data_IF_402369599836
#
_entry.id   IF_402369599836
#
_cell.length_a   1.000
_cell.length_b   1.000
_cell.length_c   1.000
_cell.angle_alpha   90.00
_cell.angle_beta   90.00
_cell.angle_gamma   90.00
#
_symmetry.space_group_name_H-M   'P 1'
#
loop_
_entity.id
_entity.type
_entity.pdbx_description
1 polymer ?
#
# COMPACT_ATOMS: atom_id res chain seq x y z
N UNK A 1 -10.75 23.78 -4.04
CA UNK A 1 -11.65 23.16 -3.22
C UNK A 1 -11.50 21.93 -2.33
N UNK A 2 -13.03 21.59 -1.79
CA UNK A 2 -12.96 20.63 -0.94
C UNK A 2 -13.57 19.51 -1.34
N UNK A 3 -12.89 18.10 -1.26
CA UNK A 3 -13.02 16.87 -1.79
C UNK A 3 -13.14 16.01 -1.01
N UNK A 4 -14.43 14.72 -1.52
CA UNK A 4 -14.37 13.63 -0.58
C UNK A 4 -13.64 12.69 -1.45
N UNK A 5 -13.24 11.67 -0.68
CA UNK A 5 -12.33 10.41 -1.69
C UNK A 5 -13.47 9.23 -1.90
N UNK A 6 -13.96 8.70 -2.46
CA UNK A 6 -14.36 7.61 -3.11
C UNK A 6 -13.73 6.67 -3.27
N UNK A 7 -13.78 5.17 -2.90
CA UNK A 7 -12.98 3.90 -3.34
C UNK A 7 -13.94 2.55 -3.78
N UNK A 8 -13.86 2.51 -4.71
CA UNK A 8 -14.84 1.85 -5.42
C UNK A 8 -14.11 0.30 -5.16
N UNK A 9 -14.55 0.03 -4.29
CA UNK A 9 -13.99 -1.96 -3.72
C UNK A 9 -15.37 -2.76 -4.30
N UNK A 10 -15.92 -2.52 -5.47
CA UNK A 10 -16.53 -3.61 -6.10
C UNK A 10 -15.81 -4.60 -7.81
N UNK A 11 -16.59 -5.54 -7.97
CA UNK A 11 -16.03 -6.23 -9.14
C UNK A 11 -15.81 -7.75 -8.73
N UNK A 12 -16.70 -8.60 -9.83
CA UNK A 12 -16.42 -10.00 -10.05
C UNK A 12 -14.66 -10.21 -10.50
N UNK A 13 -13.21 -10.42 -9.19
CA UNK A 13 -12.04 -10.59 -9.67
C UNK A 13 -12.29 -12.08 -10.11
N UNK A 14 -12.89 -12.46 -11.40
CA UNK A 14 -12.79 -14.05 -12.18
C UNK A 14 -11.85 -14.47 -12.23
N UNK A 15 -10.73 -13.57 -12.63
CA UNK A 15 -9.24 -13.81 -13.16
C UNK A 15 -8.32 -13.92 -11.66
N UNK A 16 -8.42 -13.70 -10.43
CA UNK A 16 -7.90 -13.64 -9.51
C UNK A 16 -8.45 -14.72 -8.63
N UNK A 17 -9.39 -15.59 -8.64
CA UNK A 17 -10.33 -16.48 -7.54
C UNK A 17 -10.51 -16.40 -6.68
N UNK A 18 -10.09 -15.24 -5.99
CA UNK A 18 -10.62 -13.93 -4.85
C UNK A 18 -10.62 -13.09 -4.78
N UNK A 19 -11.88 -12.56 -4.23
CA UNK A 19 -11.99 -11.22 -3.68
C UNK A 19 -11.06 -9.77 -4.12
N UNK A 20 -10.31 -8.92 -4.85
CA UNK A 20 -9.05 -8.06 -4.72
C UNK A 20 -8.73 -7.16 -3.42
N UNK A 21 -10.15 -7.25 -3.01
CA UNK A 21 -9.82 -6.38 -2.08
C UNK A 21 -9.61 -7.08 -0.67
N UNK A 22 -9.27 -8.63 -0.58
CA UNK A 22 -9.19 -9.46 0.77
C UNK A 22 -8.06 -9.74 0.66
N UNK A 23 -7.17 -9.24 -0.84
CA UNK A 23 -5.87 -9.76 -0.37
C UNK A 23 -4.94 -8.82 0.13
N UNK A 24 -3.70 -9.55 0.88
CA UNK A 24 -3.56 -9.30 1.83
C UNK A 24 -1.45 -8.07 1.10
N UNK A 25 -1.77 -6.91 1.27
CA UNK A 25 -0.97 -6.09 1.64
C UNK A 25 -0.27 -5.55 2.61
N UNK A 26 1.43 -6.03 2.55
CA UNK A 26 1.70 -5.62 3.92
C UNK A 26 1.38 -5.95 4.93
N UNK A 27 0.30 -6.91 5.24
CA UNK A 27 -0.87 -7.32 6.29
C UNK A 27 -1.90 -6.34 6.61
N UNK A 28 -1.87 -5.47 5.60
CA UNK A 28 -3.41 -4.93 5.02
C UNK A 28 -4.12 -5.04 4.74
N UNK A 29 -5.30 -5.63 4.33
CA UNK A 29 -6.49 -5.16 2.76
C UNK A 29 -5.81 -4.22 1.74
N UNK A 30 -6.42 -4.04 0.60
CA UNK A 30 -5.76 -2.78 -0.12
C UNK A 30 -6.51 -2.18 0.12
N UNK A 31 -7.65 -2.10 0.19
CA UNK A 31 -9.20 -1.16 0.65
C UNK A 31 -8.48 -0.60 2.33
N UNK A 32 -8.07 -1.29 3.30
CA UNK A 32 -7.55 -0.58 4.60
C UNK A 32 -6.05 -0.02 4.83
N UNK A 33 -5.50 0.26 3.37
CA UNK A 33 -4.52 0.36 2.69
C UNK A 33 -4.53 2.16 2.33
N UNK A 34 -5.50 1.95 1.22
CA UNK A 34 -6.26 3.12 0.58
C UNK A 34 -6.73 4.23 1.77
N UNK A 35 -7.54 3.65 2.71
CA UNK A 35 -8.45 4.24 3.63
C UNK A 35 -7.77 4.83 4.96
N UNK A 36 -6.65 4.18 5.53
CA UNK A 36 -5.38 5.25 6.07
C UNK A 36 -5.24 6.54 5.26
N UNK A 37 -3.99 5.79 4.39
CA UNK A 37 -3.83 6.90 2.97
C UNK A 37 -4.71 8.08 2.83
N UNK A 38 -6.19 7.91 2.81
CA UNK A 38 -6.97 8.96 2.98
C UNK A 38 -7.42 9.47 3.97
N UNK A 39 -7.09 9.38 5.17
CA UNK A 39 -7.55 9.08 6.17
C UNK A 39 -8.06 10.61 6.45
N UNK A 40 -7.29 12.03 5.83
CA UNK A 40 -7.75 13.29 6.25
C UNK A 40 -8.80 13.70 5.10
N UNK A 41 -8.80 13.05 4.28
CA UNK A 41 -10.42 13.35 3.54
C UNK A 41 -12.13 12.45 4.23
N UNK A 42 -12.58 13.17 3.66
CA UNK A 42 -13.81 11.91 3.88
C UNK A 42 -14.03 11.09 3.29
N UNK A 43 -13.98 10.00 3.52
CA UNK A 43 -13.42 8.73 2.84
C UNK A 43 -15.05 8.04 2.39
N UNK A 44 -15.36 7.47 1.45
CA UNK A 44 -16.41 6.72 1.36
C UNK A 44 -16.09 5.20 0.81
N UNK A 45 -16.61 4.36 1.22
CA UNK A 45 -16.42 2.80 0.36
C UNK A 45 -17.57 2.35 -0.48
N UNK A 46 -17.17 2.25 -1.50
CA UNK A 46 -18.89 1.15 -2.45
C UNK A 46 -18.38 0.13 -2.51
N UNK A 47 -19.03 -0.36 -1.38
CA UNK A 47 -18.64 -2.32 -1.22
C UNK A 47 -20.18 -2.84 -1.07
N UNK A 48 -20.51 -3.98 -1.89
CA UNK A 48 -21.77 -5.01 -1.74
C UNK A 48 -21.06 -6.32 -0.80
N UNK A 49 -20.32 -6.18 -0.53
CA UNK A 49 -19.67 -7.81 0.15
C UNK A 49 -19.05 -7.20 1.94
N UNK A 50 -18.54 -6.05 2.10
CA UNK A 50 -18.49 -6.04 2.99
C UNK A 50 -18.50 -4.59 3.73
N UNK A 51 -18.07 -4.44 4.65
CA UNK A 51 -18.49 -2.65 5.69
C UNK A 51 -17.33 -2.42 6.15
N UNK A 52 -17.11 -1.55 6.31
CA UNK A 52 -15.65 -0.70 6.62
C UNK A 52 -16.02 0.09 7.53
N UNK A 53 -17.01 -0.15 8.60
CA UNK A 53 -17.15 0.42 9.57
C UNK A 53 -15.94 0.97 10.68
N UNK A 54 -15.56 2.08 11.20
CA UNK A 54 -16.05 3.61 10.94
C UNK A 54 -16.37 4.07 9.97
N UNK A 55 -15.74 3.72 8.35
CA UNK A 55 -15.69 4.36 7.17
C UNK A 55 -16.84 4.16 7.07
N UNK A 56 -17.46 5.25 6.18
CA UNK A 56 -18.86 5.24 5.16
C UNK A 56 -19.04 4.29 4.36
N UNK A 57 -19.79 3.19 4.13
CA UNK A 57 -20.02 2.10 3.63
C UNK A 57 -21.11 2.85 2.57
N UNK A 58 -21.16 2.37 1.27
CA UNK A 58 -22.20 2.39 0.70
C UNK A 58 -22.19 1.19 -0.20
N UNK A 59 -23.80 0.95 -0.85
CA UNK A 59 -23.78 -0.96 -1.19
C UNK A 59 -24.55 -0.13 -2.88
N UNK A 60 -24.53 -0.88 -3.97
CA UNK A 60 -24.69 -0.33 -5.67
C UNK A 60 -26.59 -0.31 -5.43
N UNK A 61 -27.06 0.30 -5.74
CA UNK A 61 -28.37 0.49 -6.05
C UNK A 61 -28.76 -0.68 -7.69
N UNK A 62 -27.77 -0.12 -8.60
CA UNK A 62 -27.58 -1.18 -9.77
C UNK A 62 -26.90 -2.38 -9.66
N UNK A 63 -27.41 -3.10 -9.89
CA UNK A 63 -26.85 -4.76 -9.05
C UNK A 63 -26.23 -4.92 -10.52
N UNK A 64 -24.83 -5.73 -11.32
CA UNK A 64 -24.05 -6.07 -11.94
C UNK A 64 -23.83 -5.13 -12.95
N UNK A 65 -24.14 -3.33 -12.64
CA UNK A 65 -23.80 -2.26 -13.10
C UNK A 65 -22.40 -1.58 -13.19
N UNK A 66 -21.29 -2.73 -13.07
CA UNK A 66 -19.94 -1.74 -12.88
C UNK A 66 -19.68 -1.11 -11.71
N UNK A 67 -18.50 -0.28 -12.48
CA UNK A 67 -18.64 0.90 -11.43
C UNK A 67 -19.44 2.09 -11.55
N UNK A 68 -20.10 2.70 -12.18
CA UNK A 68 -21.11 3.53 -12.40
C UNK A 68 -22.25 3.58 -10.81
N UNK A 69 -22.76 1.99 -10.84
CA UNK A 69 -23.89 2.37 -9.64
C UNK A 69 -22.56 2.78 -8.26
N UNK A 70 -21.67 2.16 -8.45
CA UNK A 70 -20.46 2.42 -7.15
C UNK A 70 -20.59 4.51 -7.20
N UNK A 71 -19.87 4.85 -8.39
CA UNK A 71 -19.86 6.15 -8.49
C UNK A 71 -21.28 6.64 -8.42
N UNK A 72 -22.18 6.55 -8.79
CA UNK A 72 -23.16 7.05 -8.09
C UNK A 72 -23.55 7.51 -6.38
N UNK A 73 -23.56 5.99 -5.78
CA UNK A 73 -23.91 5.91 -4.55
C UNK A 73 -23.07 6.45 -3.49
N UNK A 74 -21.37 6.86 -4.20
CA UNK A 74 -20.34 7.66 -3.81
C UNK A 74 -20.75 9.02 -4.08
N UNK A 75 -21.24 9.40 -4.73
CA UNK A 75 -21.52 10.76 -4.86
C UNK A 75 -22.94 11.20 -4.29
N UNK A 76 -23.88 10.23 -4.29
CA UNK A 76 -25.13 10.56 -3.02
C UNK A 76 -24.78 11.23 -2.08
N UNK A 77 -24.15 10.45 -1.47
CA UNK A 77 -23.43 10.21 -0.16
C UNK A 77 -22.68 10.97 0.47
N UNK A 78 -21.90 11.55 -0.42
CA UNK A 78 -20.31 12.84 -0.24
C UNK A 78 -21.19 13.49 0.50
N UNK A 79 -20.42 14.29 1.53
CA UNK A 79 -20.91 15.69 2.18
C UNK A 79 -20.23 17.17 1.13
N UNK A 80 -19.04 16.75 0.30
CA UNK A 80 -18.48 17.26 -0.39
C UNK A 80 -18.96 17.48 -2.20
N UNK A 81 -19.13 18.46 -3.04
CA UNK A 81 -19.77 18.89 -4.21
C UNK A 81 -19.25 17.69 -5.25
N UNK A 82 -17.54 18.05 -5.03
CA UNK A 82 -16.92 17.02 -6.16
C UNK A 82 -15.85 15.94 -5.02
N UNK A 83 -16.07 14.88 -6.23
CA UNK A 83 -15.52 13.58 -5.04
C UNK A 83 -14.31 13.31 -5.93
N UNK A 84 -13.43 12.80 -5.14
CA UNK A 84 -12.19 12.10 -6.16
C UNK A 84 -12.27 10.31 -5.90
N UNK A 85 -12.60 9.90 -7.09
CA UNK A 85 -12.71 8.38 -7.33
C UNK A 85 -11.73 7.91 -7.42
N UNK A 86 -11.49 6.74 -6.68
CA UNK A 86 -9.91 5.51 -7.46
C UNK A 86 -10.82 4.20 -6.73
N UNK A 87 -10.12 3.01 -7.58
CA UNK A 87 -10.73 1.94 -7.69
C UNK A 87 -9.47 1.35 -6.82
N UNK A 88 -9.92 0.09 -6.11
CA UNK A 88 -9.22 -0.47 -5.04
C UNK A 88 -7.88 -1.26 -5.85
N UNK A 89 -8.25 -1.57 -6.88
CA UNK A 89 -6.86 -2.16 -7.94
C UNK A 89 -5.59 -1.09 -7.75
N UNK A 90 -5.93 0.50 -8.07
CA UNK A 90 -5.11 1.54 -7.90
C UNK A 90 -4.57 2.28 -6.34
N UNK A 91 -3.53 1.03 -6.05
CA UNK A 91 -3.11 1.53 -4.29
C UNK A 91 -2.06 1.76 -4.51
N UNK A 92 -1.65 2.23 -5.11
CA UNK A 92 -0.37 3.56 -5.17
C UNK A 92 -0.85 4.87 -5.60
N UNK A 93 -2.04 5.28 -5.84
CA UNK A 93 -2.38 6.39 -5.42
C UNK A 93 -2.61 7.16 -4.35
N UNK A 94 -1.18 8.49 -4.22
CA UNK A 94 -1.40 9.29 -3.10
C UNK A 94 -2.42 10.70 -2.38
N UNK A 95 -2.08 10.52 -1.75
CA UNK A 95 -3.33 12.43 -1.05
C UNK A 95 -2.69 13.21 -2.18
N UNK A 96 -1.72 13.42 -2.21
CA UNK A 96 -0.85 14.35 -2.91
C UNK A 96 -1.74 14.57 -4.33
N UNK A 97 -2.23 13.36 -4.75
CA UNK A 97 -2.57 13.34 -6.48
C UNK A 97 -4.07 13.71 -6.20
N UNK A 98 -4.98 13.80 -5.08
CA UNK A 98 -6.10 13.95 -4.95
C UNK A 98 -6.03 15.71 -4.74
N UNK A 99 -4.98 16.36 -3.70
CA UNK A 99 -4.37 17.56 -3.50
C UNK A 99 -4.08 18.04 -4.95
N UNK A 100 -3.40 17.11 -6.18
CA UNK A 100 -3.03 17.79 -7.22
C UNK A 100 -4.81 18.33 -8.18
N UNK A 101 -5.26 17.03 -8.22
CA UNK A 101 -6.56 16.79 -8.71
C UNK A 101 -7.67 18.28 -8.68
N UNK A 102 -7.83 18.09 -7.12
CA UNK A 102 -8.81 19.39 -6.20
C UNK A 102 -7.65 20.69 -7.15
N UNK A 103 -6.67 20.86 -7.04
CA UNK A 103 -5.78 22.38 -7.51
C UNK A 103 -6.20 22.69 -9.28
N UNK A 104 -6.21 21.53 -10.25
CA UNK A 104 -6.63 22.18 -11.40
C UNK A 104 -8.18 21.87 -11.66
N UNK A 105 -8.64 21.59 -10.87
CA UNK A 105 -10.42 21.43 -11.55
C UNK A 105 -10.74 22.81 -10.99
N UNK A 106 -11.58 23.18 -12.08
CA UNK A 106 -12.52 24.51 -11.96
C UNK A 106 -13.78 23.74 -11.52
N UNK A 107 -15.06 24.88 -10.63
CA UNK A 107 -16.34 24.61 -10.86
C UNK A 107 -17.07 24.69 -11.96
N UNK A 108 -16.12 24.46 -13.42
CA UNK A 108 -17.11 24.45 -14.27
C UNK A 108 -17.11 22.53 -14.97
N UNK A 109 -16.34 22.38 -14.51
CA UNK A 109 -15.87 21.12 -14.48
C UNK A 109 -16.82 19.98 -14.22
N UNK A 110 -17.46 18.89 -15.09
CA UNK A 110 -17.70 17.81 -14.42
C UNK A 110 -17.33 16.75 -13.70
N UNK A 111 -16.27 16.13 -14.34
CA UNK A 111 -14.87 15.59 -13.97
C UNK A 111 -13.23 16.23 -15.03
N UNK A 112 -12.52 15.82 -13.60
CA UNK A 112 -11.47 15.49 -14.43
C UNK A 112 -10.75 14.28 -14.03
N UNK A 113 -10.67 13.60 -15.51
CA UNK A 113 -10.04 12.57 -15.71
C UNK A 113 -8.49 12.18 -15.82
N UNK A 114 -7.38 11.08 -15.55
CA UNK A 114 -6.15 11.21 -15.72
C UNK A 114 -5.98 10.27 -16.87
N UNK A 115 -4.78 10.27 -17.57
CA UNK A 115 -4.38 9.30 -18.60
C UNK A 115 -3.22 9.52 -18.68
N UNK A 116 -2.38 8.75 -19.13
CA UNK A 116 -1.04 8.64 -19.77
C UNK A 116 -0.95 8.40 -20.89
N UNK A 117 0.07 8.33 -21.75
CA UNK A 117 0.15 8.47 -23.15
C UNK A 117 -0.51 6.73 -23.74
N UNK A 118 -0.04 5.70 -22.92
CA UNK A 118 -0.66 4.30 -22.95
C UNK A 118 -2.10 4.04 -22.85
N UNK A 119 -3.21 4.85 -22.13
CA UNK A 119 -4.37 5.06 -21.60
C UNK A 119 -5.15 5.62 -20.70
N UNK A 120 -6.30 6.12 -20.78
CA UNK A 120 -7.38 6.65 -19.76
C UNK A 120 -7.88 5.38 -18.42
N UNK A 121 -8.18 6.38 -17.45
CA UNK A 121 -7.91 6.16 -16.31
C UNK A 121 -9.73 7.02 -15.81
N UNK A 122 -10.64 6.21 -16.07
CA UNK A 122 -11.92 6.76 -15.85
C UNK A 122 -12.66 6.57 -14.93
N UNK A 123 -11.80 5.71 -14.07
CA UNK A 123 -12.19 5.22 -12.40
C UNK A 123 -11.03 6.07 -11.95
N UNK A 124 -10.42 7.08 -12.07
CA UNK A 124 -9.24 7.78 -11.14
C UNK A 124 -9.48 9.41 -11.48
N UNK A 125 -9.81 9.88 -10.44
CA UNK A 125 -10.11 11.39 -10.86
C UNK A 125 -11.18 12.37 -9.95
N UNK A 126 -11.49 13.42 -10.35
CA UNK A 126 -12.88 14.06 -9.57
C UNK A 126 -13.77 14.12 -10.44
N UNK A 127 -14.94 13.78 -9.71
CA UNK A 127 -16.03 14.11 -10.52
C UNK A 127 -17.07 15.12 -9.33
N UNK A 128 -18.10 15.92 -9.95
CA UNK A 128 -18.72 16.87 -10.12
C UNK A 128 -20.27 15.89 -9.05
N UNK A 129 -21.22 16.08 -8.20
CA UNK A 129 -22.62 16.01 -7.90
C UNK A 129 -23.68 16.42 -9.23
N UNK A 130 -23.04 17.43 -9.76
CA UNK A 130 -23.98 17.30 -11.25
C UNK A 130 -24.50 16.51 -12.29
N UNK A 131 -22.91 15.48 -11.87
CA UNK A 131 -23.61 14.36 -13.28
C UNK A 131 -24.52 13.60 -12.76
N UNK A 132 -25.40 13.65 -11.27
CA UNK A 132 -25.94 12.50 -10.94
C UNK A 132 -27.16 12.00 -12.25
N UNK A 133 -27.75 13.50 -12.27
CA UNK A 133 -28.94 12.84 -13.22
C UNK A 133 -28.61 11.85 -14.50
N UNK A 134 -27.30 12.44 -15.35
CA UNK A 134 -26.79 11.69 -16.59
C UNK A 134 -26.08 10.33 -15.68
N UNK A 135 -25.66 9.90 -14.66
CA UNK A 135 -25.87 8.87 -13.83
C UNK A 135 -26.47 7.70 -14.04
N UNK A 136 -28.41 8.57 -13.47
CA UNK A 136 -29.01 7.68 -13.09
C UNK A 136 -29.59 7.12 -14.57
N UNK A 137 -30.01 8.34 -15.46
CA UNK A 137 -30.01 8.15 -16.60
C UNK A 137 -29.74 7.10 -17.78
N UNK A 138 -28.13 7.10 -17.80
CA UNK A 138 -27.43 5.62 -18.42
C UNK A 138 -27.65 4.72 -17.66
N UNK A 139 -27.58 4.54 -16.57
CA UNK A 139 -27.62 3.45 -15.43
C UNK A 139 -29.08 2.69 -15.64
N UNK A 140 -30.52 3.23 -15.61
CA UNK A 140 -31.97 3.05 -16.19
C UNK A 140 -31.48 2.56 -17.64
N UNK A 141 -31.09 3.54 -18.28
CA UNK A 141 -31.08 2.65 -19.75
C UNK A 141 -29.73 1.39 -20.29
N UNK A 142 -28.98 0.96 -18.87
CA UNK A 142 -28.30 0.04 -18.78
C UNK A 142 -27.46 0.06 -19.55
N UNK A 143 -26.85 1.48 -19.91
CA UNK A 143 -25.23 2.12 -20.32
C UNK A 143 -24.37 1.67 -19.33
N UNK A 144 -23.55 0.74 -19.09
CA UNK A 144 -22.73 0.46 -17.91
C UNK A 144 -21.07 1.06 -18.07
N UNK A 145 -20.97 1.70 -19.26
CA UNK A 145 -19.38 2.20 -19.91
C UNK A 145 -19.26 3.00 -19.09
N UNK A 146 -17.93 3.35 -18.23
CA UNK A 146 -17.48 4.33 -17.59
C UNK A 146 -17.29 5.30 -19.26
N UNK A 147 -16.43 5.01 -19.90
CA UNK A 147 -16.01 5.96 -20.81
C UNK A 147 -17.48 6.20 -21.48
N UNK A 148 -18.46 5.98 -21.59
CA UNK A 148 -19.40 6.72 -22.11
C UNK A 148 -19.91 7.45 -21.45
N UNK A 149 -19.85 7.76 -19.89
CA UNK A 149 -19.92 8.63 -18.85
C UNK A 149 -19.35 9.88 -19.58
N UNK A 150 -17.75 9.38 -19.22
CA UNK A 150 -16.90 10.43 -19.68
C UNK A 150 -16.97 11.33 -20.93
N UNK A 151 -16.95 10.66 -21.86
CA UNK A 151 -17.75 11.42 -23.08
C UNK A 151 -19.06 12.00 -23.01
N UNK A 152 -19.77 11.51 -22.61
CA UNK A 152 -20.93 12.49 -22.52
C UNK A 152 -20.81 13.78 -21.35
N UNK A 153 -20.20 14.03 -20.60
CA UNK A 153 -20.14 15.25 -19.82
C UNK A 153 -19.15 16.08 -20.10
N UNK A 154 -18.51 16.87 -19.36
CA UNK A 154 -17.64 18.04 -19.63
C UNK A 154 -16.54 17.22 -18.71
N UNK A 155 -15.98 17.10 -19.36
CA UNK A 155 -14.16 16.25 -19.01
C UNK A 155 -13.53 17.01 -19.57
N UNK A 156 -12.64 17.18 -18.02
CA UNK A 156 -10.93 17.65 -18.24
C UNK A 156 -9.98 16.38 -18.21
N UNK A 157 -9.25 15.88 -19.18
CA UNK A 157 -8.62 15.01 -19.69
C UNK A 157 -6.64 15.82 -18.98
N UNK A 158 -6.47 14.90 -18.43
CA UNK A 158 -5.11 15.32 -17.50
C UNK A 158 -4.12 14.37 -17.66
N UNK A 159 -2.73 14.82 -18.88
CA UNK A 159 -2.31 13.63 -18.96
C UNK A 159 -0.89 13.60 -18.39
N UNK A 160 -0.55 13.16 -17.51
CA UNK A 160 0.32 12.71 -16.12
C UNK A 160 1.78 12.33 -16.67
N UNK A 161 1.74 12.34 -17.70
CA UNK A 161 3.72 11.53 -18.04
C UNK A 161 4.67 12.91 -17.91
N UNK A 162 5.64 12.83 -17.52
CA UNK A 162 6.69 13.41 -17.10
C UNK A 162 5.97 13.80 -15.70
N UNK A 163 5.11 13.51 -14.72
CA UNK A 163 4.57 14.12 -13.61
C UNK A 163 5.04 12.93 -12.58
N UNK A 164 5.28 14.10 -11.32
CA UNK A 164 5.88 12.76 -10.18
C UNK A 164 4.50 11.86 -10.35
N UNK A 165 3.47 12.20 -10.40
CA UNK A 165 2.54 10.94 -10.03
C UNK A 165 2.69 9.86 -11.28
N UNK A 166 2.94 10.09 -12.34
CA UNK A 166 2.95 8.94 -13.65
C UNK A 166 3.32 7.50 -13.04
N UNK A 167 3.88 7.25 -11.86
CA UNK A 167 4.51 5.73 -10.87
C UNK A 167 3.42 5.29 -10.10
N UNK A 168 2.37 6.31 -10.37
CA UNK A 168 1.04 5.70 -9.58
C UNK A 168 -0.13 4.73 -10.16
N UNK A 169 0.11 5.40 -11.52
CA UNK A 169 -0.99 4.44 -12.34
C UNK A 169 -0.22 2.96 -12.78
N UNK A 170 0.04 2.35 -12.20
CA UNK A 170 0.47 0.98 -12.23
C UNK A 170 -1.00 0.63 -11.64
N UNK A 171 -1.37 -0.01 -12.90
CA UNK A 171 -2.84 -0.98 -11.85
C UNK A 171 -2.06 -2.52 -11.98
N UNK A 172 -2.67 -3.29 -10.93
CA UNK A 172 -2.20 -4.41 -10.06
C UNK A 172 -3.49 -5.58 -10.28
N UNK A 173 -3.01 -6.08 -11.75
CA UNK A 173 -3.55 -6.85 -12.46
C UNK A 173 -3.91 -8.54 -12.64
N UNK A 174 -2.31 -8.51 -12.06
CA UNK A 174 -2.42 -10.54 -11.63
C UNK A 174 -1.55 -10.88 -10.49
N UNK A 175 -1.91 -12.34 -10.27
CA UNK A 175 -1.58 -12.51 -8.90
C UNK A 175 0.15 -12.90 -8.71
N UNK A 176 0.92 -12.65 -10.12
CA UNK A 176 2.13 -12.62 -10.07
C UNK A 176 2.77 -10.75 -10.11
N UNK A 177 2.01 -10.30 -10.02
CA UNK A 177 2.31 -8.52 -9.58
C UNK A 177 2.19 -8.39 -8.50
N UNK A 178 0.94 -8.78 -7.64
CA UNK A 178 0.78 -9.13 -6.27
C UNK A 178 1.91 -9.73 -5.63
N UNK A 179 2.23 -10.74 -5.76
CA UNK A 179 3.29 -11.66 -4.89
C UNK A 179 4.50 -11.37 -4.33
N UNK A 180 5.68 -10.07 -4.88
CA UNK A 180 6.07 -9.24 -4.58
C UNK A 180 5.46 -8.02 -3.76
N UNK A 181 4.19 -7.68 -4.04
CA UNK A 181 3.78 -6.76 -3.12
C UNK A 181 2.60 -6.92 -1.88
N UNK A 182 2.38 -8.23 -2.22
CA UNK A 182 1.08 -9.30 -0.83
C UNK A 182 2.23 -9.89 0.20
N UNK A 183 3.71 -9.51 -0.16
CA UNK A 183 4.51 -11.24 0.85
C UNK A 183 4.20 -9.69 2.52
N UNK A 184 3.66 -10.88 3.44
CA UNK A 184 3.70 -10.21 4.41
C UNK A 184 5.19 -9.10 4.79
N UNK A 185 4.77 -7.82 5.55
CA UNK A 185 6.20 -7.13 5.76
C UNK A 185 5.81 -6.50 7.31
N UNK A 186 7.19 -6.81 8.40
CA UNK A 186 6.99 -6.68 9.94
C UNK A 186 7.97 -6.07 10.03
N UNK A 187 8.13 -5.25 11.41
CA UNK A 187 8.79 -4.39 11.59
C UNK A 187 9.31 -4.73 13.20
N UNK A 188 10.60 -5.46 13.35
CA UNK A 188 11.20 -5.32 14.54
C UNK A 188 11.96 -3.69 14.94
N UNK A 189 10.84 -3.07 15.55
CA UNK A 189 11.73 -1.70 16.11
C UNK A 189 12.04 -2.31 17.72
N UNK A 190 12.93 -1.01 18.16
CA UNK A 190 13.62 -0.47 19.48
C UNK A 190 14.36 -0.15 19.39
N UNK A 191 14.93 0.34 20.97
CA UNK A 191 15.78 1.26 21.57
C UNK A 191 17.40 0.38 21.01
N UNK A 192 18.22 1.20 20.28
CA UNK A 192 19.73 0.44 20.10
C UNK A 192 20.12 -0.69 21.61
N UNK A 193 20.63 -1.70 21.12
CA UNK A 193 20.75 -3.01 21.87
C UNK A 193 19.92 -3.56 23.07
N UNK A 194 18.38 -3.16 22.44
CA UNK A 194 17.24 -3.91 23.06
C UNK A 194 17.04 -5.49 22.40
N UNK A 195 18.16 -5.83 21.92
CA UNK A 195 18.09 -7.21 21.73
C UNK A 195 17.32 -7.56 20.07
N UNK A 196 16.70 -6.95 19.50
CA UNK A 196 16.38 -6.70 17.78
C UNK A 196 17.01 -7.61 17.22
N UNK A 197 18.37 -7.41 16.88
CA UNK A 197 19.02 -8.56 15.92
C UNK A 197 19.24 -10.09 16.26
N UNK A 198 19.27 -10.07 18.16
CA UNK A 198 19.14 -11.32 18.70
C UNK A 198 17.87 -12.49 18.17
N UNK A 199 16.77 -11.45 18.56
CA UNK A 199 15.33 -11.92 18.21
C UNK A 199 15.61 -12.37 16.68
N UNK A 200 15.88 -11.86 16.14
CA UNK A 200 15.27 -11.73 14.65
C UNK A 200 16.27 -13.12 13.95
N UNK A 201 17.65 -12.74 14.28
CA UNK A 201 18.26 -14.33 13.90
C UNK A 201 17.15 -15.69 14.71
N UNK A 202 16.82 -15.55 16.00
CA UNK A 202 15.81 -17.06 16.61
C UNK A 202 14.87 -17.30 15.92
N UNK A 203 13.95 -15.67 15.29
CA UNK A 203 12.88 -15.65 14.68
C UNK A 203 12.74 -16.91 13.31
N UNK A 204 13.90 -16.35 12.49
CA UNK A 204 14.06 -16.65 11.32
C UNK A 204 15.10 -18.30 11.08
N UNK A 205 15.58 -18.66 12.30
CA UNK A 205 15.59 -20.15 12.72
C UNK A 205 14.36 -20.93 12.71
N UNK A 206 13.54 -20.10 13.65
CA UNK A 206 11.83 -20.88 13.94
C UNK A 206 11.13 -20.47 12.38
N UNK A 207 11.24 -19.70 11.87
CA UNK A 207 10.35 -19.85 10.32
C UNK A 207 10.75 -21.13 9.75
N UNK A 208 12.28 -20.80 9.78
CA UNK A 208 12.93 -21.72 8.36
C UNK A 208 12.91 -23.23 9.32
N UNK A 209 12.28 -23.48 10.47
CA UNK A 209 11.95 -24.71 10.95
C UNK A 209 10.48 -25.44 10.80
N UNK A 210 9.72 -24.52 10.27
CA UNK A 210 8.34 -24.50 9.71
C UNK A 210 7.89 -24.43 8.25
N UNK A 211 9.56 -24.62 7.72
CA UNK A 211 9.46 -24.21 5.86
C UNK A 211 8.98 -23.11 5.21
N UNK A 212 8.89 -21.79 6.03
CA UNK A 212 8.57 -20.69 5.60
C UNK A 212 9.95 -19.89 5.58
N UNK A 213 9.56 -19.29 4.20
CA UNK A 213 10.85 -18.24 3.85
C UNK A 213 10.66 -16.61 4.53
N UNK A 214 12.21 -16.20 4.20
CA UNK A 214 11.88 -14.87 4.87
C UNK A 214 13.15 -14.10 4.36
N UNK A 215 12.86 -12.48 4.02
CA UNK A 215 13.86 -11.68 3.90
C UNK A 215 14.43 -10.99 5.21
N UNK A 216 15.33 -10.42 5.20
CA UNK A 216 15.66 -9.48 6.14
C UNK A 216 16.58 -8.36 5.98
N UNK A 217 15.92 -7.21 5.77
CA UNK A 217 16.38 -5.86 5.91
C UNK A 217 16.46 -4.95 7.08
N UNK A 218 18.14 -4.88 6.70
CA UNK A 218 18.62 -3.70 7.92
C UNK A 218 18.31 -2.52 8.08
N UNK A 219 17.70 -1.83 8.02
CA UNK A 219 17.67 -0.16 8.19
C UNK A 219 18.69 0.46 8.89
N UNK A 220 19.61 1.22 8.68
CA UNK A 220 20.68 1.94 9.99
C UNK A 220 20.32 3.09 9.90
N UNK A 221 20.46 3.62 10.95
CA UNK A 221 20.17 5.19 11.03
C UNK A 221 21.96 6.05 10.65
N UNK A 222 22.55 5.58 10.75
CA UNK A 222 23.75 5.61 10.74
C UNK A 222 24.99 5.08 9.68
N UNK A 223 25.25 6.21 8.69
CA UNK A 223 26.34 5.68 7.75
C UNK A 223 27.02 4.60 8.12
N UNK A 224 27.21 3.22 7.32
CA UNK A 224 27.09 2.20 6.88
C UNK A 224 28.54 2.05 5.64
N UNK A 225 30.07 1.89 6.08
CA UNK A 225 30.41 1.14 5.46
C UNK A 225 30.44 0.35 3.80
N UNK A 226 30.54 0.82 2.69
CA UNK A 226 29.17 0.73 1.50
C UNK A 226 30.03 -0.72 0.90
N UNK A 227 31.91 -0.23 0.86
CA UNK A 227 32.82 -1.24 0.74
C UNK A 227 34.26 -0.69 1.00
N UNK A 228 34.97 -1.94 0.83
CA UNK A 228 36.32 -1.65 1.04
C UNK A 228 36.94 -1.15 0.52
N UNK A 229 37.80 -0.25 0.61
CA UNK A 229 39.26 0.74 0.37
C UNK A 229 39.66 -0.82 -0.58
N UNK A 230 40.11 0.27 -1.85
CA UNK A 230 41.04 -0.83 -2.95
C UNK A 230 40.13 -1.97 -3.73
N UNK A 231 39.15 -1.90 -3.77
CA UNK A 231 38.58 -2.84 -4.55
C UNK A 231 38.20 -1.98 -5.79
N UNK A 232 37.90 -3.13 -7.03
CA UNK A 232 37.32 -2.70 -8.32
C UNK A 232 35.83 -1.61 -7.90
N UNK A 233 35.15 -2.07 -7.73
CA UNK A 233 33.81 -1.95 -7.20
C UNK A 233 33.86 -0.38 -6.39
N UNK A 234 35.12 -0.46 -5.47
CA UNK A 234 35.07 1.08 -4.87
C UNK A 234 35.47 2.31 -6.03
N UNK A 235 36.57 1.37 -6.60
CA UNK A 235 37.44 2.47 -7.86
C UNK A 235 35.85 2.86 -8.88
N UNK A 236 35.13 1.63 -9.12
CA UNK A 236 34.04 2.54 -10.02
C UNK A 236 33.28 3.15 -9.61
N UNK A 237 32.91 3.35 -8.33
CA UNK A 237 32.08 4.54 -8.00
C UNK A 237 32.42 5.94 -8.13
N UNK A 238 34.45 5.95 -7.17
CA UNK A 238 34.97 7.17 -7.36
C UNK A 238 35.26 7.82 -8.43
N UNK A 239 35.07 6.76 -9.62
CA UNK A 239 35.20 7.40 -11.02
C UNK A 239 33.71 7.71 -11.80
N UNK A 240 32.96 7.40 -10.71
CA UNK A 240 31.11 8.17 -11.23
C UNK A 240 30.29 6.81 -11.95
N UNK A 241 30.47 5.90 -11.42
CA UNK A 241 29.10 4.38 -11.79
C UNK A 241 28.24 5.03 -10.63
N UNK A 242 26.96 5.11 -11.13
CA UNK A 242 25.99 4.82 -9.81
C UNK A 242 25.55 4.36 -9.34
N UNK A 243 25.86 2.50 -9.78
CA UNK A 243 25.92 1.41 -9.28
C UNK A 243 26.72 0.33 -9.91
N UNK A 244 27.26 -0.52 -8.59
CA UNK A 244 28.23 -1.80 -9.16
C UNK A 244 27.47 -3.27 -8.79
N UNK A 245 27.64 -3.90 -9.10
CA UNK A 245 27.53 -4.98 -8.66
C UNK A 245 28.21 -6.22 -9.42
N UNK A 246 28.27 -6.43 -8.41
CA UNK A 246 29.86 -8.01 -8.84
C UNK A 246 28.87 -9.53 -7.93
N UNK A 247 28.63 -10.22 -8.84
CA UNK A 247 28.42 -12.06 -8.67
C UNK A 247 29.41 -12.59 -8.95
N UNK A 248 28.69 -14.11 -8.99
CA UNK A 248 29.38 -15.75 -9.01
C UNK A 248 28.07 -16.50 -9.21
N UNK A 249 28.66 -17.80 -9.02
CA UNK A 249 27.64 -18.76 -9.44
C UNK A 249 26.61 -18.56 -8.28
N UNK A 250 26.87 -18.35 -6.67
CA UNK A 250 26.79 -18.56 -5.57
C UNK A 250 26.24 -17.28 -5.17
N UNK A 251 26.42 -16.04 -5.43
CA UNK A 251 26.00 -15.14 -4.62
C UNK A 251 26.07 -13.80 -5.40
N UNK A 252 25.08 -12.38 -5.07
CA UNK A 252 25.48 -11.19 -5.87
C UNK A 252 25.74 -10.12 -4.87
N UNK A 253 26.32 -8.88 -5.06
CA UNK A 253 26.39 -8.01 -4.20
C UNK A 253 25.81 -7.03 -5.30
N UNK A 254 24.79 -6.09 -4.65
CA UNK A 254 24.58 -4.47 -5.21
C UNK A 254 24.67 -3.47 -4.31
N UNK A 255 25.39 -2.59 -5.08
CA UNK A 255 25.81 -1.16 -3.90
C UNK A 255 25.60 -0.25 -5.32
N UNK A 256 24.28 0.89 -4.54
CA UNK A 256 23.79 1.93 -5.34
C UNK A 256 23.53 3.16 -4.59
N UNK A 257 23.06 4.62 -5.18
CA UNK A 257 22.41 5.30 -3.69
C UNK A 257 21.22 4.65 -3.32
N UNK A 258 20.80 6.24 -2.18
CA UNK A 258 19.63 5.70 -1.28
C UNK A 258 18.34 5.43 -2.42
N UNK A 259 17.85 4.69 -1.77
CA UNK A 259 16.31 4.35 -2.19
C UNK A 259 15.57 4.21 -1.31
N UNK A 260 13.83 4.26 -1.55
CA UNK A 260 12.99 4.43 -0.80
C UNK A 260 12.89 2.49 -0.14
N UNK A 261 12.17 2.85 0.48
CA UNK A 261 11.97 1.01 1.02
C UNK A 261 11.26 0.15 0.28
N UNK A 262 10.01 0.95 -0.76
CA UNK A 262 9.34 -0.06 -1.48
C UNK A 262 10.29 -0.40 -2.73
N UNK A 263 11.43 0.79 -3.54
CA UNK A 263 12.18 -0.28 -4.51
C UNK A 263 12.91 -0.93 -3.79
N UNK A 264 13.78 -1.00 -2.52
CA UNK A 264 14.29 -1.76 -2.15
C UNK A 264 13.59 -3.41 -1.81
N UNK A 265 12.30 -3.36 -1.82
CA UNK A 265 11.69 -4.92 -1.43
C UNK A 265 11.59 -5.56 -2.91
N UNK A 266 11.17 -4.88 -3.41
CA UNK A 266 11.18 -5.03 -5.01
C UNK A 266 11.93 -5.86 -5.77
N UNK A 267 13.86 -5.74 -5.04
CA UNK A 267 14.47 -6.01 -5.18
C UNK A 267 15.00 -7.72 -4.93
N UNK A 268 14.19 -7.92 -3.49
CA UNK A 268 14.17 -9.55 -2.95
C UNK A 268 13.22 -10.20 -3.68
N UNK A 269 14.04 -11.60 -3.54
CA UNK A 269 13.04 -12.54 -4.00
C UNK A 269 11.83 -13.04 -2.89
N UNK A 270 10.86 -13.72 -4.09
CA UNK A 270 9.78 -14.05 -3.15
C UNK A 270 10.16 -15.03 -2.11
N UNK A 271 9.11 -14.15 -1.25
CA UNK A 271 9.60 -15.13 0.16
C UNK A 271 8.11 -15.02 1.00
N UNK A 272 7.56 -15.95 2.20
CA UNK A 272 6.30 -15.92 3.02
C UNK A 272 6.48 -14.50 3.54
N UNK A 273 7.44 -14.08 3.91
CA UNK A 273 7.35 -12.94 4.91
C UNK A 273 8.78 -11.93 4.91
N UNK A 274 8.79 -10.77 4.69
CA UNK A 274 9.69 -9.26 5.12
C UNK A 274 10.01 -9.11 6.58
N UNK A 275 11.10 -8.94 7.25
CA UNK A 275 11.18 -8.48 8.02
C UNK A 275 12.02 -7.79 7.99
N UNK A 276 12.11 -6.49 8.92
CA UNK A 276 12.31 -5.07 8.83
C UNK A 276 13.36 -4.78 10.25
N UNK A 277 15.00 -4.65 10.12
CA UNK A 277 15.35 -4.51 11.29
C UNK A 277 14.86 -2.93 11.70
N UNK A 278 14.29 -2.07 12.32
CA UNK A 278 14.35 -0.78 12.49
C UNK A 278 13.03 -0.61 12.25
N UNK A 279 13.16 1.40 11.47
CA UNK A 279 12.34 1.76 11.57
C UNK A 279 11.07 2.05 12.09
N UNK A 280 11.07 2.69 13.32
CA UNK A 280 10.18 2.60 14.59
C UNK A 280 9.51 3.49 13.91
N UNK A 281 9.40 4.60 13.31
CA UNK A 281 8.72 5.44 13.39
C UNK A 281 7.65 5.58 12.01
N UNK A 282 7.57 4.51 11.03
CA UNK A 282 7.18 4.09 10.19
C UNK A 282 5.44 3.70 10.62
N UNK A 283 5.28 3.36 9.23
CA UNK A 283 3.20 3.42 9.21
C UNK A 283 3.45 1.50 9.00
N UNK A 284 4.49 0.82 8.94
CA UNK A 284 4.47 -0.60 8.87
C UNK A 284 3.67 -1.28 10.03
N UNK A 285 3.62 -2.62 10.13
CA UNK A 285 3.03 -3.42 11.51
C UNK A 285 4.78 -3.46 12.34
N UNK A 286 4.35 -2.75 13.67
CA UNK A 286 5.71 -3.11 14.42
C UNK A 286 5.45 -3.73 15.22
N UNK A 287 6.58 -4.58 16.18
CA UNK A 287 6.92 -5.15 16.92
C UNK A 287 7.88 -4.84 17.78
N UNK A 288 7.39 -4.23 18.87
CA UNK A 288 8.77 -3.62 19.60
C UNK A 288 9.50 -4.47 20.55
N UNK A 289 11.01 -4.39 20.59
CA UNK A 289 11.96 -5.08 21.57
C UNK A 289 12.15 -4.13 22.22
N UNK A 290 12.02 -4.17 23.72
CA UNK A 290 12.11 -4.26 24.53
C UNK A 290 12.87 -4.95 25.37
N UNK A 291 13.72 -4.46 26.49
CA UNK A 291 14.85 -5.25 27.98
C UNK A 291 14.59 -3.98 28.87
N UNK A 292 13.71 -3.09 28.46
CA UNK A 292 13.73 -1.74 29.65
C UNK A 292 12.29 -1.66 29.68
N UNK A 293 12.04 -1.09 31.04
CA UNK A 293 10.07 -0.19 30.92
C UNK A 293 9.31 0.69 29.55
N UNK A 294 10.54 1.06 29.18
CA UNK A 294 10.08 2.16 28.06
C UNK A 294 10.25 1.73 26.62
N UNK A 295 8.98 1.98 25.80
CA UNK A 295 8.94 2.13 24.68
C UNK A 295 8.92 3.31 23.92
N UNK A 296 9.46 3.18 22.46
CA UNK A 296 10.04 4.39 21.74
C UNK A 296 9.42 4.56 20.58
N UNK A 297 8.73 3.59 19.82
CA UNK A 297 8.25 3.16 18.34
C UNK A 297 6.72 3.99 18.98
N UNK A 298 6.45 4.77 17.64
CA UNK A 298 5.06 5.54 17.36
C UNK A 298 4.03 4.45 17.68
N UNK A 299 2.87 4.67 18.64
CA UNK A 299 2.05 3.60 18.98
C UNK A 299 1.32 3.55 17.55
N UNK A 300 1.16 4.25 15.99
CA UNK A 300 0.72 3.58 14.82
C UNK A 300 1.03 2.24 14.39
N UNK A 301 0.19 1.53 14.09
CA UNK A 301 0.50 0.07 13.87
C UNK A 301 1.38 -0.85 14.48
N UNK A 302 1.22 -0.46 15.71
CA UNK A 302 2.08 -1.43 17.03
C UNK A 302 0.98 -2.57 17.81
N UNK A 303 1.55 -3.65 17.04
CA UNK A 303 0.92 -4.98 17.54
C UNK A 303 0.91 -5.47 18.86
N UNK A 304 2.39 -5.56 19.03
CA UNK A 304 2.72 -6.39 20.55
C UNK A 304 3.88 -5.54 20.51
N UNK A 305 4.34 -6.30 21.88
CA UNK A 305 5.58 -6.12 22.80
C UNK A 305 6.60 -7.52 22.66
N UNK A 306 8.07 -7.40 22.44
CA UNK A 306 8.75 -8.38 22.38
C UNK A 306 9.42 -8.22 23.54
N UNK A 307 9.71 -8.81 24.44
CA UNK A 307 10.00 -8.67 25.90
C UNK A 307 10.72 -9.73 26.98
N UNK A 308 11.11 -9.34 28.24
CA UNK A 308 11.07 -10.43 28.93
C UNK A 308 9.98 -9.97 30.35
N UNK A 309 9.44 -9.12 30.33
CA UNK A 309 8.81 -8.53 30.88
C UNK A 309 7.30 -8.34 30.29
N UNK A 310 6.02 -7.79 31.06
CA UNK A 310 4.80 -7.59 30.78
C UNK A 310 4.35 -6.49 30.27
N UNK A 311 3.93 -6.59 29.42
CA UNK A 311 3.07 -4.48 28.76
C UNK A 311 1.79 -4.80 28.84
N UNK A 312 0.99 -3.90 29.99
CA UNK A 312 -0.65 -3.95 29.59
C UNK A 312 -0.79 -3.24 28.28
N UNK A 313 -2.00 -3.54 28.16
CA UNK A 313 -2.29 -2.99 26.66
C UNK A 313 -1.78 -3.68 25.38
N UNK A 314 -0.91 -4.65 25.51
CA UNK A 314 0.02 -5.18 24.26
C UNK A 314 -0.29 -6.50 24.29
N UNK A 315 -0.21 -7.17 23.09
CA UNK A 315 0.34 -8.62 23.45
C UNK A 315 1.82 -8.88 23.73
N UNK A 316 2.19 -9.69 24.50
CA UNK A 316 3.23 -9.87 24.90
C UNK A 316 4.03 -11.21 24.40
N UNK A 317 5.63 -11.14 23.60
CA UNK A 317 5.94 -12.56 23.27
C UNK A 317 7.38 -12.00 23.79
N UNK A 318 8.03 -13.58 24.17
CA UNK A 318 9.09 -13.73 25.25
C UNK A 318 10.06 -13.17 24.38
N UNK A 319 11.06 -12.59 24.32
CA UNK A 319 12.03 -12.05 23.56
C UNK A 319 13.54 -13.36 23.24
N UNK A 320 13.29 -13.99 24.37
CA UNK A 320 14.24 -15.05 24.71
C UNK A 320 13.91 -16.68 23.80
N UNK A 321 12.89 -16.57 24.08
CA UNK A 321 11.97 -17.45 22.85
C UNK A 321 10.76 -17.28 21.70
N UNK A 322 11.27 -17.50 20.21
CA UNK A 322 10.89 -16.75 19.42
C UNK A 322 9.48 -17.78 18.90
N UNK A 323 9.17 -18.81 19.84
CA UNK A 323 7.91 -19.76 18.86
C UNK A 323 6.96 -19.53 19.19
N UNK A 324 6.30 -18.74 20.01
CA UNK A 324 4.64 -18.62 20.42
C UNK A 324 4.92 -17.12 19.21
N UNK A 325 5.79 -15.92 19.06
CA UNK A 325 5.53 -15.20 18.09
C UNK A 325 5.64 -15.71 17.00
N UNK A 326 6.15 -16.80 16.02
CA UNK A 326 6.64 -17.11 14.77
C UNK A 326 4.98 -17.56 14.58
N UNK A 327 4.55 -18.73 15.39
CA UNK A 327 3.28 -19.27 15.47
C UNK A 327 2.12 -18.16 15.09
N UNK A 328 1.98 -17.24 16.04
CA UNK A 328 1.59 -16.04 15.66
C UNK A 328 1.66 -15.21 14.63
N UNK A 329 2.52 -14.83 13.94
CA UNK A 329 2.76 -14.11 12.85
C UNK A 329 2.11 -15.09 11.92
N UNK A 330 2.38 -16.90 11.61
CA UNK A 330 2.08 -17.60 10.74
C UNK A 330 0.20 -17.31 10.53
N UNK A 331 -0.06 -17.23 11.78
CA UNK A 331 -1.73 -17.91 11.41
C UNK A 331 -2.20 -16.37 11.16
N UNK A 332 -1.17 -15.23 11.52
CA UNK A 332 -1.53 -13.49 11.41
C UNK A 332 -1.97 -13.47 9.83
N UNK A 333 -0.79 -13.65 9.15
CA UNK A 333 -0.65 -13.50 7.95
C UNK A 333 -0.88 -14.89 6.83
N UNK A 334 -1.48 -15.98 7.26
CA UNK A 334 -1.56 -16.82 7.33
C UNK A 334 -0.82 -17.62 6.24
N UNK A 335 0.71 -16.98 6.04
CA UNK A 335 2.17 -17.58 5.52
C UNK A 335 1.88 -19.10 5.61
#
# INVERSE_FOLDING_TARGET
MRVSVGILAGGKSVRMGQDKFDLNFYGHTFIEELIDRFKDFEVIVSSNTADYSPIKTVKDTYIDAGPLSGILEILKNSTNEYVFITSCDMINVKSDLVDFAASIASFSDEAVIFETDERCYPTCGIFSKKIIPILEEMLESKDYRVMNLVNKIDTKFVNLKYTIFEDEFVNINYPEELKKNSTPLICICGKKNSGKTTFIKKLVYELKKRDKTCSVIKHDGHDFELDFKDTDTFYYKEYGACQTLIFNDKYFKLDGGSKNIYDLIKLLDDVDLIIIEGMKDSDFIKYECTLTDDLVCSDVNKYAVISDRKFPGFDNFDINNPSEFTDYIIQKFKI
#
